data_IF_424664973401
#
_entry.id   IF_424664973401
#
_cell.length_a   1.000
_cell.length_b   1.000
_cell.length_c   1.000
_cell.angle_alpha   90.00
_cell.angle_beta   90.00
_cell.angle_gamma   90.00
#
_symmetry.space_group_name_H-M   'P 1'
#
loop_
_entity.id
_entity.type
_entity.pdbx_description
1 polymer ?
#
# COMPACT_ATOMS: atom_id res chain seq x y z
N UNK A 1 8.94 -30.75 -10.15
CA UNK A 1 8.07 -29.91 -10.91
C UNK A 1 9.04 -28.94 -11.88
N UNK A 2 9.06 -29.21 -13.63
CA UNK A 2 9.76 -27.98 -13.97
C UNK A 2 9.56 -26.63 -13.91
N UNK A 3 10.54 -26.13 -13.89
CA UNK A 3 10.76 -24.35 -14.01
C UNK A 3 9.83 -23.78 -15.15
N UNK A 4 8.94 -23.00 -14.78
CA UNK A 4 8.32 -22.01 -16.06
C UNK A 4 8.85 -21.17 -16.80
N UNK A 5 10.62 -20.84 -16.09
CA UNK A 5 11.22 -20.00 -16.54
C UNK A 5 12.83 -20.84 -16.44
N UNK A 6 13.69 -19.97 -17.21
CA UNK A 6 15.19 -20.09 -17.56
C UNK A 6 15.56 -18.74 -17.45
N UNK A 7 16.90 -18.74 -16.71
CA UNK A 7 17.40 -17.77 -16.93
C UNK A 7 18.65 -17.59 -18.04
N UNK A 8 18.48 -16.12 -18.73
CA UNK A 8 19.19 -16.04 -19.94
C UNK A 8 20.65 -15.42 -19.74
N UNK A 9 21.67 -15.35 -20.85
CA UNK A 9 22.72 -14.74 -20.58
C UNK A 9 23.00 -13.44 -20.15
N UNK A 10 21.98 -12.77 -20.45
CA UNK A 10 21.52 -11.19 -19.41
C UNK A 10 21.54 -10.86 -18.18
N UNK A 11 22.80 -9.94 -17.55
CA UNK A 11 22.74 -9.78 -16.55
C UNK A 11 22.58 -8.30 -16.03
N UNK A 12 22.54 -8.06 -15.02
CA UNK A 12 22.81 -6.56 -14.47
C UNK A 12 22.61 -6.69 -12.81
N UNK A 13 23.59 -5.47 -12.41
CA UNK A 13 23.71 -5.24 -11.02
C UNK A 13 22.57 -4.70 -10.64
N UNK A 14 21.85 -4.81 -9.50
CA UNK A 14 20.79 -3.62 -9.05
C UNK A 14 21.32 -2.69 -8.11
N UNK A 15 20.41 -1.52 -8.02
CA UNK A 15 20.82 -0.37 -6.93
C UNK A 15 21.63 -1.15 -5.46
N UNK A 16 21.39 -2.10 -5.44
CA UNK A 16 21.78 -3.36 -3.63
C UNK A 16 22.87 -3.45 -3.89
N UNK A 17 23.26 -3.83 -4.80
CA UNK A 17 24.82 -4.48 -5.68
C UNK A 17 24.40 -5.71 -5.70
N UNK A 18 23.25 -6.47 -6.18
CA UNK A 18 22.75 -8.00 -5.80
C UNK A 18 22.46 -8.26 -7.67
N UNK A 19 23.55 -9.18 -8.19
CA UNK A 19 23.69 -9.54 -9.20
C UNK A 19 21.65 -10.44 -9.93
N UNK A 20 21.38 -9.37 -10.89
CA UNK A 20 20.31 -10.35 -11.46
C UNK A 20 20.66 -11.06 -12.97
N UNK A 21 19.91 -11.84 -13.52
CA UNK A 21 19.73 -12.77 -15.16
C UNK A 21 18.57 -12.43 -15.25
N UNK A 22 18.31 -11.71 -16.34
CA UNK A 22 16.66 -11.93 -17.37
C UNK A 22 16.45 -13.71 -17.15
N UNK A 23 14.94 -13.07 -17.15
CA UNK A 23 14.48 -14.43 -17.39
C UNK A 23 13.54 -14.63 -18.61
N UNK A 24 13.36 -16.09 -19.47
CA UNK A 24 12.78 -16.37 -20.35
C UNK A 24 11.69 -17.43 -19.92
N UNK A 25 10.44 -17.91 -20.55
CA UNK A 25 9.62 -18.31 -20.65
C UNK A 25 9.90 -19.75 -20.90
N UNK A 26 9.87 -21.02 -20.35
CA UNK A 26 10.18 -22.25 -21.16
C UNK A 26 8.90 -22.74 -21.39
N UNK A 27 7.38 -22.46 -21.14
CA UNK A 27 6.70 -22.77 -21.97
C UNK A 27 5.57 -21.68 -21.57
N UNK A 28 4.14 -21.84 -22.52
CA UNK A 28 3.22 -21.20 -22.41
C UNK A 28 2.48 -21.07 -20.67
N UNK A 29 2.29 -19.61 -20.77
CA UNK A 29 1.48 -19.13 -19.53
C UNK A 29 0.07 -18.46 -20.33
N UNK A 30 -0.87 -19.50 -20.52
CA UNK A 30 -1.91 -18.62 -21.35
C UNK A 30 -2.35 -17.88 -20.43
N UNK A 31 -2.75 -18.06 -18.96
CA UNK A 31 -3.37 -17.38 -17.86
C UNK A 31 -2.82 -15.95 -17.78
N UNK A 32 -1.37 -15.43 -18.50
CA UNK A 32 -0.86 -14.59 -18.26
C UNK A 32 -0.58 -13.62 -20.17
N UNK A 33 -1.18 -14.16 -20.74
CA UNK A 33 -0.80 -13.84 -22.16
C UNK A 33 0.79 -14.74 -22.46
N UNK A 34 1.47 -15.16 -21.29
CA UNK A 34 3.26 -15.32 -22.17
C UNK A 34 3.04 -16.39 -22.93
N UNK A 35 4.26 -16.34 -23.75
CA UNK A 35 4.76 -17.18 -24.70
C UNK A 35 5.74 -18.23 -24.53
N UNK A 36 6.25 -19.30 -24.78
CA UNK A 36 7.44 -19.88 -24.82
C UNK A 36 8.56 -19.10 -25.33
N UNK A 37 9.57 -18.86 -25.03
CA UNK A 37 10.73 -17.70 -25.56
C UNK A 37 10.76 -16.06 -24.94
N UNK A 38 9.42 -15.84 -24.33
CA UNK A 38 9.16 -14.49 -23.88
C UNK A 38 9.74 -13.95 -22.73
N UNK A 39 10.70 -12.73 -22.90
CA UNK A 39 11.58 -12.36 -22.11
C UNK A 39 10.59 -11.97 -20.99
N UNK A 40 11.13 -12.35 -19.61
CA UNK A 40 10.26 -11.71 -18.49
C UNK A 40 11.45 -10.62 -17.31
N UNK A 41 11.16 -10.80 -16.41
CA UNK A 41 11.90 -9.89 -15.48
C UNK A 41 13.25 -10.17 -14.86
N UNK A 42 13.95 -9.50 -13.95
CA UNK A 42 14.72 -9.94 -13.36
C UNK A 42 14.66 -10.48 -11.80
N UNK A 43 15.76 -11.62 -11.88
CA UNK A 43 16.11 -12.40 -10.24
C UNK A 43 17.31 -13.06 -10.62
N UNK A 44 17.67 -13.41 -9.00
CA UNK A 44 18.89 -13.49 -8.79
C UNK A 44 19.29 -14.81 -8.75
N UNK A 45 18.06 -15.90 -8.76
CA UNK A 45 18.48 -17.75 -9.14
C UNK A 45 17.31 -18.44 -9.05
N UNK A 46 17.27 -19.10 -10.17
CA UNK A 46 16.22 -19.75 -10.37
C UNK A 46 15.34 -20.24 -9.00
N UNK A 47 16.41 -20.71 -7.65
CA UNK A 47 15.89 -21.20 -6.38
C UNK A 47 16.34 -20.03 -5.37
N UNK A 48 15.67 -20.12 -4.08
CA UNK A 48 15.31 -19.80 -2.89
C UNK A 48 16.98 -20.47 -2.36
N UNK A 49 17.04 -20.39 -1.26
CA UNK A 49 18.03 -20.67 -0.42
C UNK A 49 17.69 -21.76 0.17
N UNK A 50 16.08 -22.43 0.16
CA UNK A 50 15.53 -23.31 0.62
C UNK A 50 15.61 -24.15 -0.44
N UNK A 51 16.22 -24.02 -1.60
CA UNK A 51 16.14 -25.21 -2.67
C UNK A 51 14.82 -25.49 -3.59
N UNK A 52 13.40 -23.85 -2.70
CA UNK A 52 12.56 -24.35 -3.53
C UNK A 52 12.08 -23.15 -4.98
N UNK A 53 11.26 -23.58 -5.89
CA UNK A 53 11.67 -22.75 -6.95
C UNK A 53 11.08 -20.89 -6.90
N UNK A 54 11.53 -20.23 -6.85
CA UNK A 54 11.66 -18.65 -6.90
C UNK A 54 10.41 -17.89 -7.52
N UNK A 55 10.40 -18.92 -8.71
CA UNK A 55 8.59 -18.56 -9.69
C UNK A 55 7.97 -19.90 -9.95
N UNK A 56 7.06 -20.52 -9.39
CA UNK A 56 6.29 -21.65 -9.67
C UNK A 56 4.99 -20.86 -10.27
N UNK A 57 4.42 -22.26 -10.31
CA UNK A 57 3.18 -22.94 -10.98
C UNK A 57 3.10 -22.01 -11.97
N UNK A 58 1.60 -20.79 -12.14
CA UNK A 58 1.65 -19.60 -13.41
C UNK A 58 1.86 -18.45 -13.18
N UNK A 59 2.99 -18.29 -11.90
CA UNK A 59 3.53 -16.99 -11.80
C UNK A 59 4.44 -16.73 -12.62
N UNK A 60 4.41 -15.02 -13.05
CA UNK A 60 4.96 -14.49 -14.22
C UNK A 60 5.70 -13.03 -13.58
N UNK A 61 6.91 -12.92 -13.63
CA UNK A 61 7.96 -11.66 -13.42
C UNK A 61 8.19 -10.98 -14.97
N UNK A 62 7.58 -9.83 -15.31
CA UNK A 62 7.45 -9.35 -16.19
C UNK A 62 8.15 -7.68 -16.21
N UNK A 63 8.80 -7.19 -17.59
CA UNK A 63 9.12 -5.46 -17.73
C UNK A 63 11.06 -5.96 -16.96
N UNK A 64 11.01 -4.85 -15.78
CA UNK A 64 11.70 -4.40 -15.23
C UNK A 64 11.85 -4.91 -13.78
N UNK A 65 10.85 -5.61 -13.66
CA UNK A 65 10.43 -5.99 -12.09
C UNK A 65 12.11 -7.24 -11.53
N UNK A 66 12.00 -7.06 -10.44
CA UNK A 66 13.38 -7.68 -9.77
C UNK A 66 12.91 -8.35 -8.59
N UNK A 67 13.38 -9.32 -8.88
CA UNK A 67 13.22 -10.48 -7.62
C UNK A 67 14.54 -11.28 -6.99
N UNK A 68 14.68 -10.83 -5.96
CA UNK A 68 15.82 -11.48 -5.43
C UNK A 68 15.92 -11.75 -3.74
N UNK A 69 17.24 -12.14 -3.51
CA UNK A 69 16.96 -12.82 -1.85
C UNK A 69 16.27 -14.30 -2.00
N UNK A 70 15.30 -14.13 -0.80
CA UNK A 70 14.37 -15.31 -0.79
C UNK A 70 13.22 -15.07 -0.95
N UNK A 71 13.02 -13.87 -1.87
CA UNK A 71 11.35 -13.44 -2.21
C UNK A 71 11.25 -14.99 -3.23
N UNK A 72 9.49 -15.04 -3.03
CA UNK A 72 9.33 -15.95 -4.01
C UNK A 72 7.58 -15.33 -5.11
N UNK A 73 7.45 -15.97 -6.04
CA UNK A 73 6.20 -15.38 -6.54
C UNK A 73 5.23 -16.86 -7.13
N UNK A 74 4.07 -16.91 -6.52
CA UNK A 74 3.25 -18.40 -6.77
C UNK A 74 2.08 -18.48 -7.17
N UNK A 75 1.69 -19.13 -7.60
CA UNK A 75 -0.07 -19.93 -8.15
C UNK A 75 0.20 -19.16 -9.27
N UNK A 76 -1.09 -17.76 -9.43
CA UNK A 76 -1.24 -17.21 -10.57
C UNK A 76 -0.78 -15.64 -10.08
N UNK A 77 0.08 -15.38 -9.34
CA UNK A 77 0.59 -14.10 -9.13
C UNK A 77 1.06 -13.32 -10.20
N UNK A 78 1.37 -11.76 -10.37
CA UNK A 78 2.29 -11.69 -11.28
C UNK A 78 2.91 -9.83 -10.32
N UNK A 79 4.19 -10.10 -11.00
CA UNK A 79 5.43 -8.91 -10.45
C UNK A 79 5.39 -8.00 -11.98
N UNK A 80 5.45 -6.86 -11.76
CA UNK A 80 5.43 -6.06 -13.21
C UNK A 80 5.94 -5.38 -13.25
N UNK A 81 6.29 -4.09 -13.89
CA UNK A 81 6.43 -2.55 -14.00
C UNK A 81 8.57 -2.56 -13.78
N UNK A 82 8.67 -1.51 -12.46
CA UNK A 82 9.74 -1.50 -12.26
C UNK A 82 9.68 -2.04 -10.83
N UNK A 83 8.95 -2.87 -10.39
CA UNK A 83 8.14 -3.13 -9.11
C UNK A 83 9.68 -4.38 -8.17
N UNK A 84 10.16 -4.25 -7.33
CA UNK A 84 11.31 -4.96 -6.41
C UNK A 84 10.38 -5.63 -5.05
N UNK A 85 10.74 -6.87 -5.43
CA UNK A 85 10.62 -8.05 -4.61
C UNK A 85 11.75 -8.45 -3.73
N UNK A 86 11.67 -8.39 -2.70
CA UNK A 86 13.00 -8.93 -1.48
C UNK A 86 12.62 -9.78 -0.59
N UNK A 87 14.12 -9.87 0.36
CA UNK A 87 13.71 -10.34 1.19
C UNK A 87 13.14 -11.83 1.64
N UNK A 88 12.12 -12.76 2.72
CA UNK A 88 11.56 -13.70 2.51
C UNK A 88 9.70 -12.92 2.51
N UNK A 89 9.75 -12.74 1.29
CA UNK A 89 8.30 -12.28 1.01
C UNK A 89 7.78 -13.17 0.11
N UNK A 90 6.41 -13.29 0.09
CA UNK A 90 5.71 -14.60 -0.67
C UNK A 90 4.75 -13.42 -1.29
N UNK A 91 4.63 -13.24 -2.55
CA UNK A 91 3.47 -12.95 -3.77
C UNK A 91 2.80 -14.32 -4.46
N UNK A 92 1.36 -14.34 -3.94
CA UNK A 92 0.86 -15.31 -4.36
C UNK A 92 -0.77 -15.39 -4.45
N UNK A 93 -1.35 -16.79 -5.28
CA UNK A 93 -2.63 -16.47 -5.57
C UNK A 93 -2.76 -15.63 -6.97
N UNK A 94 -3.48 -14.35 -7.05
CA UNK A 94 -3.92 -13.72 -8.02
C UNK A 94 -3.19 -12.17 -7.79
N UNK A 95 -2.44 -12.15 -7.14
CA UNK A 95 -1.92 -11.15 -6.74
C UNK A 95 -1.16 -9.96 -7.59
N UNK A 96 -1.19 -8.62 -7.73
CA UNK A 96 -0.71 -8.02 -8.85
C UNK A 96 0.40 -6.79 -8.07
N UNK A 97 1.73 -7.20 -8.40
CA UNK A 97 2.81 -6.16 -7.61
C UNK A 97 3.17 -5.31 -8.80
N UNK A 98 2.80 -4.40 -8.85
CA UNK A 98 3.06 -3.19 -10.36
C UNK A 98 4.17 -1.92 -9.83
N UNK A 99 4.13 -1.14 -10.92
CA UNK A 99 5.19 0.27 -11.07
C UNK A 99 5.88 -0.19 -10.71
N UNK A 100 6.71 1.18 -9.68
CA UNK A 100 7.61 1.22 -8.73
C UNK A 100 7.28 0.95 -7.55
N UNK A 101 7.07 0.10 -6.88
CA UNK A 101 6.57 -0.59 -5.48
C UNK A 101 7.38 -1.36 -5.11
N UNK A 102 7.57 -1.57 -3.65
CA UNK A 102 8.53 -2.38 -3.06
C UNK A 102 7.84 -2.72 -1.83
N UNK A 103 8.03 -4.69 -2.11
CA UNK A 103 7.42 -5.80 -1.18
C UNK A 103 8.90 -6.45 -0.88
N UNK A 104 9.38 -5.79 0.79
CA UNK A 104 10.42 -6.73 1.66
C UNK A 104 10.12 -6.87 2.85
N UNK A 105 11.33 -7.65 3.35
CA UNK A 105 11.02 -8.01 4.54
C UNK A 105 10.82 -9.15 4.44
N UNK A 106 9.72 -9.76 5.24
CA UNK A 106 8.79 -11.32 4.89
C UNK A 106 7.24 -10.76 4.84
N UNK A 107 7.00 -9.76 4.24
CA UNK A 107 5.86 -9.40 3.74
C UNK A 107 4.86 -10.44 2.82
N UNK A 108 3.45 -10.52 3.05
CA UNK A 108 2.75 -11.55 2.30
C UNK A 108 2.11 -10.87 1.73
N UNK A 109 1.99 -10.99 0.21
CA UNK A 109 0.35 -10.36 -0.54
C UNK A 109 0.54 -11.38 -1.55
N UNK A 110 -1.44 -11.38 -1.09
CA UNK A 110 -1.98 -12.93 -1.69
C UNK A 110 -3.48 -12.42 -2.30
N UNK A 111 -4.39 -13.32 -2.72
CA UNK A 111 -5.70 -13.82 -3.37
C UNK A 111 -5.52 -12.61 -4.44
N UNK A 112 -6.56 -11.25 -4.51
CA UNK A 112 -6.72 -10.93 -5.11
C UNK A 112 -5.60 -9.51 -5.48
N UNK A 113 -5.06 -9.26 -4.25
CA UNK A 113 -4.47 -7.95 -3.48
C UNK A 113 -3.93 -7.58 -4.75
N UNK A 114 -3.63 -5.78 -5.10
CA UNK A 114 -3.13 -5.13 -5.85
C UNK A 114 -2.20 -4.50 -4.87
N UNK A 115 -0.88 -4.15 -5.70
CA UNK A 115 0.06 -3.26 -4.80
C UNK A 115 0.39 -2.72 -6.13
N UNK A 116 0.22 -1.69 -6.16
CA UNK A 116 0.91 -0.09 -7.51
C UNK A 116 1.43 1.11 -6.85
N UNK A 117 1.58 2.11 -8.15
CA UNK A 117 2.17 3.07 -8.18
C UNK A 117 3.66 2.96 -7.10
N UNK A 118 4.44 3.39 -6.25
CA UNK A 118 5.35 3.67 -5.95
C UNK A 118 5.39 2.99 -3.76
N UNK A 119 4.20 2.62 -3.93
CA UNK A 119 3.59 1.74 -2.79
C UNK A 119 5.01 0.84 -2.16
N UNK A 120 4.84 1.05 -0.56
CA UNK A 120 5.93 -0.02 -0.27
C UNK A 120 4.83 -1.23 0.84
N UNK A 121 5.24 -2.06 1.32
CA UNK A 121 5.14 -3.33 1.55
C UNK A 121 6.04 -3.88 2.68
N UNK A 122 6.21 -3.65 3.47
CA UNK A 122 7.31 -4.20 3.98
C UNK A 122 7.17 -4.92 5.69
N UNK A 123 8.04 -5.37 6.79
CA UNK A 123 8.19 -5.84 7.89
C UNK A 123 7.64 -7.13 7.52
N UNK A 124 6.70 -8.02 8.63
CA UNK A 124 5.56 -8.98 8.76
C UNK A 124 4.41 -8.98 8.15
N UNK A 125 3.88 -7.47 7.45
CA UNK A 125 2.82 -7.48 7.11
C UNK A 125 2.02 -7.78 5.84
N UNK A 126 0.91 -8.09 5.85
CA UNK A 126 -0.11 -8.90 4.86
C UNK A 126 -1.06 -8.18 4.50
N UNK A 127 -1.19 -8.28 2.80
CA UNK A 127 -2.15 -7.50 2.10
C UNK A 127 -3.17 -9.09 1.56
N UNK A 128 -3.81 -8.49 1.67
CA UNK A 128 -5.33 -9.99 0.98
C UNK A 128 -6.24 -9.69 0.93
N UNK A 129 -7.36 -10.52 0.41
CA UNK A 129 -8.46 -9.71 -0.35
C UNK A 129 -8.22 -9.57 -1.56
N UNK A 130 -9.49 -8.49 -2.03
CA UNK A 130 -9.49 -7.64 -2.80
C UNK A 130 -8.53 -6.03 -2.41
N UNK A 131 -7.68 -6.12 -1.61
CA UNK A 131 -7.27 -4.69 -1.01
C UNK A 131 -6.25 -4.43 -2.34
N UNK A 132 -6.31 -2.56 -2.30
CA UNK A 132 -5.78 -2.26 -3.36
C UNK A 132 -4.73 -0.54 -2.33
N UNK A 133 -3.66 -0.92 -2.81
CA UNK A 133 -2.20 0.10 -2.20
C UNK A 133 -1.76 0.33 -3.00
N UNK A 134 -2.02 1.89 -3.92
CA UNK A 134 -1.69 2.53 -4.76
C UNK A 134 -0.53 3.76 -4.64
N UNK A 135 -0.19 5.00 -4.69
CA UNK A 135 0.59 5.85 -4.93
C UNK A 135 1.67 5.82 -3.92
N UNK A 136 1.76 6.15 -2.93
CA UNK A 136 3.08 5.95 -2.25
C UNK A 136 3.12 5.81 -0.76
N UNK A 137 1.36 4.79 -0.39
CA UNK A 137 1.13 4.61 0.58
C UNK A 137 2.15 3.20 1.21
N UNK A 138 2.72 3.31 2.71
CA UNK A 138 3.15 2.48 3.32
C UNK A 138 2.25 1.67 4.11
N UNK A 139 2.66 0.20 4.21
CA UNK A 139 2.54 -0.45 4.87
C UNK A 139 3.42 -1.61 5.62
N UNK A 140 3.79 -1.08 7.28
CA UNK A 140 4.53 -2.11 7.86
C UNK A 140 4.07 -2.75 8.98
N UNK A 141 5.57 -2.94 9.90
CA UNK A 141 5.29 -3.71 10.87
C UNK A 141 4.41 -5.38 10.87
N UNK A 142 3.64 -5.40 11.49
CA UNK A 142 2.63 -6.48 11.63
C UNK A 142 1.29 -6.31 11.22
N UNK A 143 1.14 -4.98 10.04
CA UNK A 143 -0.32 -4.50 9.83
C UNK A 143 -0.59 -5.14 9.03
N UNK A 144 -2.27 -5.55 8.84
CA UNK A 144 -2.79 -6.55 7.58
C UNK A 144 -3.92 -5.53 6.84
N UNK A 145 -4.31 -5.91 6.19
CA UNK A 145 -4.93 -4.67 4.92
C UNK A 145 -6.01 -5.67 3.68
N UNK A 146 -7.25 -6.21 4.36
CA UNK A 146 -7.60 -7.14 3.53
C UNK A 146 -9.19 -6.24 3.32
N UNK A 147 -10.07 -7.78 3.21
CA UNK A 147 -11.12 -7.28 1.94
C UNK A 147 -11.12 -6.64 0.83
N UNK A 148 -12.22 -5.49 0.94
CA UNK A 148 -12.14 -4.44 -0.36
C UNK A 148 -11.25 -3.01 -0.36
N UNK A 149 -10.33 -3.07 1.13
CA UNK A 149 -9.83 -1.98 1.40
C UNK A 149 -8.89 -1.08 0.44
N UNK A 150 -8.95 -0.19 0.45
CA UNK A 150 -8.11 0.72 -0.54
C UNK A 150 -7.72 2.00 -0.05
N UNK A 151 -6.34 1.56 -0.36
CA UNK A 151 -5.22 2.77 0.50
C UNK A 151 -4.59 3.77 -1.19
N UNK A 152 -4.65 4.80 -0.35
CA UNK A 152 -3.80 5.94 -1.87
C UNK A 152 -3.14 6.91 -1.09
N UNK A 153 -2.24 7.75 -1.92
CA UNK A 153 -1.55 9.42 -1.87
C UNK A 153 -0.55 8.54 -0.89
N UNK A 154 -0.42 8.85 0.05
CA UNK A 154 0.74 9.15 1.66
C UNK A 154 -0.12 8.76 3.01
N UNK A 155 -0.83 7.38 2.43
CA UNK A 155 -1.28 6.35 4.00
C UNK A 155 -0.21 5.66 4.50
N UNK A 156 0.02 5.59 5.59
CA UNK A 156 0.73 4.99 6.70
C UNK A 156 -0.08 3.90 7.75
N UNK A 157 0.29 2.78 6.98
CA UNK A 157 -0.07 1.42 8.33
C UNK A 157 0.93 1.16 8.43
N UNK A 158 0.87 1.05 10.04
CA UNK A 158 2.27 -0.20 11.21
C UNK A 158 1.38 -0.52 12.17
N UNK A 159 2.69 -0.45 13.08
CA UNK A 159 2.37 -1.83 14.22
C UNK A 159 1.43 -3.04 14.10
N UNK A 160 0.15 -2.89 14.80
CA UNK A 160 -0.50 -4.21 14.43
C UNK A 160 -1.62 -3.81 14.04
N UNK A 161 -1.81 -2.97 13.28
CA UNK A 161 -3.14 -2.31 13.02
C UNK A 161 -3.97 -3.35 11.76
N UNK A 162 -5.10 -2.96 11.49
CA UNK A 162 -6.03 -3.98 10.85
C UNK A 162 -6.73 -3.11 9.74
N UNK A 163 -6.80 -3.13 8.70
CA UNK A 163 -7.77 -2.46 7.72
C UNK A 163 -8.37 -3.79 7.05
N UNK A 164 -9.56 -3.62 7.40
CA UNK A 164 -10.92 -4.48 6.44
C UNK A 164 -11.92 -4.28 5.71
N UNK A 165 -12.42 -4.72 5.38
CA UNK A 165 -14.41 -4.38 4.75
C UNK A 165 -13.98 -3.48 3.53
N UNK A 166 -14.79 -3.13 3.23
CA UNK A 166 -14.30 -2.06 2.12
C UNK A 166 -13.83 -0.60 2.58
N UNK A 167 -13.01 -0.40 3.51
CA UNK A 167 -12.67 0.68 4.10
C UNK A 167 -11.90 1.47 2.43
N UNK A 168 -11.58 3.00 2.68
CA UNK A 168 -11.37 3.80 1.63
C UNK A 168 -10.66 5.08 2.64
N UNK A 169 -9.20 5.26 2.36
CA UNK A 169 -8.06 5.74 3.65
C UNK A 169 -7.20 6.27 2.21
N UNK A 170 -7.44 7.64 2.17
CA UNK A 170 -6.55 9.17 1.48
C UNK A 170 -5.80 9.56 2.29
N UNK A 171 -4.95 10.82 1.88
CA UNK A 171 -4.37 11.82 2.34
C UNK A 171 -3.30 11.04 3.02
N UNK A 172 -2.88 11.74 4.08
CA UNK A 172 -1.23 11.53 5.01
C UNK A 172 -1.81 10.71 6.15
N UNK A 173 -3.36 10.00 6.10
CA UNK A 173 -3.18 9.17 7.18
C UNK A 173 -3.09 8.39 7.82
N UNK A 174 -2.18 8.60 8.75
CA UNK A 174 -1.42 7.54 10.05
C UNK A 174 -1.92 6.73 10.95
N UNK A 175 -2.52 5.15 10.21
CA UNK A 175 -2.34 4.04 11.21
C UNK A 175 -1.82 3.05 11.80
N UNK A 176 -2.07 3.22 13.19
CA UNK A 176 -0.69 2.94 13.96
C UNK A 176 -1.29 2.07 15.05
N UNK A 177 -0.46 0.91 15.96
CA UNK A 177 -0.67 0.23 16.84
C UNK A 177 -1.50 -0.61 16.91
N UNK A 178 -2.59 -1.19 17.42
CA UNK A 178 -3.44 -2.23 17.10
C UNK A 178 -4.58 -1.47 17.10
N UNK A 179 -4.75 -0.48 16.02
CA UNK A 179 -6.09 0.09 15.18
C UNK A 179 -6.46 -0.75 14.76
N UNK A 180 -8.08 -0.67 14.27
CA UNK A 180 -8.34 -1.50 13.34
C UNK A 180 -9.54 -0.63 13.10
N UNK A 181 -9.94 -0.52 11.44
CA UNK A 181 -10.68 -0.22 10.62
C UNK A 181 -11.35 -1.20 10.22
N UNK A 182 -12.88 -1.18 9.94
CA UNK A 182 -13.68 -2.48 9.70
C UNK A 182 -14.47 -1.70 8.67
N UNK A 183 -15.23 -2.22 7.72
CA UNK A 183 -16.66 -2.12 7.25
C UNK A 183 -16.75 -0.47 6.93
N UNK A 184 -16.48 -0.08 5.39
CA UNK A 184 -17.55 1.29 5.28
C UNK A 184 -16.61 2.63 5.87
N UNK A 185 -15.47 2.58 6.80
CA UNK A 185 -14.82 3.72 6.78
C UNK A 185 -14.19 4.54 5.89
N UNK A 186 -14.87 5.42 5.55
CA UNK A 186 -13.79 6.58 4.70
C UNK A 186 -13.10 7.60 5.73
N UNK A 187 -11.67 7.30 5.74
CA UNK A 187 -10.49 8.10 6.42
C UNK A 187 -9.76 8.73 5.35
N UNK A 188 -9.94 10.24 5.65
CA UNK A 188 -9.34 11.22 4.75
C UNK A 188 -8.27 12.38 5.71
N UNK A 189 -6.61 12.35 5.84
CA UNK A 189 -6.11 13.38 6.31
C UNK A 189 -6.15 14.57 5.54
N UNK A 190 -6.67 15.63 5.37
CA UNK A 190 -6.03 16.66 4.74
C UNK A 190 -5.13 17.16 4.81
N UNK A 191 -4.06 17.69 3.97
CA UNK A 191 -2.87 18.20 4.33
C UNK A 191 -3.26 19.13 5.04
N UNK A 192 -1.60 19.51 5.85
CA UNK A 192 -1.74 20.80 6.71
C UNK A 192 -1.97 21.63 6.16
N UNK A 193 -3.04 22.19 6.78
CA UNK A 193 -3.20 23.81 5.80
C UNK A 193 -1.92 24.30 6.67
N UNK A 194 -0.94 24.86 6.00
CA UNK A 194 0.28 25.38 6.13
C UNK A 194 0.43 26.45 6.88
N UNK A 195 -0.63 26.55 7.52
CA UNK A 195 -0.79 27.38 9.15
C UNK A 195 -0.67 26.90 10.03
N UNK A 196 -0.93 25.37 10.33
CA UNK A 196 -0.64 24.93 11.36
C UNK A 196 0.28 23.67 11.49
N UNK A 197 1.23 23.59 12.49
CA UNK A 197 1.95 22.20 12.69
C UNK A 197 0.73 20.77 12.94
N UNK A 198 -0.29 21.15 13.03
CA UNK A 198 -1.33 20.17 13.63
C UNK A 198 -2.02 19.74 12.43
N UNK A 199 -2.08 18.24 11.78
CA UNK A 199 -2.88 17.55 10.92
C UNK A 199 -4.38 17.67 11.04
N UNK A 200 -5.08 18.03 9.67
CA UNK A 200 -6.54 17.84 10.28
C UNK A 200 -7.22 16.43 9.40
N UNK A 201 -7.75 15.66 10.34
CA UNK A 201 -8.39 13.91 10.34
C UNK A 201 -9.54 14.19 10.24
N UNK A 202 -9.93 13.45 9.07
CA UNK A 202 -11.92 13.31 9.07
C UNK A 202 -11.68 11.62 9.43
N UNK A 203 -12.34 11.03 10.38
CA UNK A 203 -12.56 9.92 10.09
C UNK A 203 -14.22 9.79 10.52
N UNK A 204 -14.65 9.01 9.71
CA UNK A 204 -15.90 8.49 9.26
C UNK A 204 -16.24 7.01 9.60
N UNK A 205 -16.88 6.86 10.41
CA UNK A 205 -17.05 5.64 11.20
C UNK A 205 -18.67 5.11 11.30
N UNK A 206 -19.04 3.98 10.47
CA UNK A 206 -20.00 2.83 11.19
C UNK A 206 -20.74 3.17 12.24
N UNK A 207 -22.09 3.89 12.55
CA UNK A 207 -22.78 3.52 13.72
C UNK A 207 -23.48 2.29 13.84
N UNK A 208 -23.49 1.93 14.67
CA UNK A 208 -24.93 0.70 15.02
C UNK A 208 -26.17 0.68 14.66
N UNK A 209 -26.48 1.98 14.41
CA UNK A 209 -28.12 2.09 13.70
C UNK A 209 -28.09 2.22 12.25
N UNK A 210 -26.55 1.56 11.62
CA UNK A 210 -26.44 1.89 9.89
C UNK A 210 -26.28 3.37 9.31
N UNK A 211 -26.36 3.85 10.51
CA UNK A 211 -25.83 6.16 10.47
C UNK A 211 -24.30 6.31 10.22
N UNK A 212 -23.75 6.77 9.61
CA UNK A 212 -22.30 7.14 9.44
C UNK A 212 -21.93 8.51 10.49
N UNK A 213 -21.14 7.92 11.50
CA UNK A 213 -20.47 9.15 12.21
C UNK A 213 -19.70 9.65 11.78
N UNK A 214 -19.45 11.13 11.69
CA UNK A 214 -17.63 11.90 11.23
C UNK A 214 -17.28 12.45 12.84
N UNK A 215 -16.47 12.30 12.58
CA UNK A 215 -15.32 12.64 14.01
C UNK A 215 -13.72 13.29 13.11
N UNK A 216 -13.84 14.70 13.53
CA UNK A 216 -12.67 15.30 13.08
C UNK A 216 -11.49 15.20 14.09
N UNK A 217 -10.02 15.12 14.11
CA UNK A 217 -9.36 15.04 14.80
C UNK A 217 -7.93 16.41 14.19
N UNK A 218 -8.18 17.36 15.15
CA UNK A 218 -6.83 18.47 15.04
C UNK A 218 -5.55 18.44 16.32
N UNK A 219 -4.75 17.55 15.77
CA UNK A 219 -3.83 17.40 16.78
C UNK A 219 -4.27 16.79 17.69
N UNK A 220 -3.96 16.90 18.88
CA UNK A 220 -4.51 16.12 19.85
C UNK A 220 -6.37 15.99 20.30
N UNK A 221 -6.87 17.03 19.84
CA UNK A 221 -8.15 17.32 19.70
C UNK A 221 -9.39 16.13 18.86
N UNK A 222 -10.02 15.71 19.36
CA UNK A 222 -11.16 14.71 18.84
C UNK A 222 -12.56 15.24 19.28
N UNK A 223 -13.57 15.38 18.00
CA UNK A 223 -15.04 16.01 18.02
C UNK A 223 -15.48 16.11 17.05
N UNK A 224 -16.75 15.89 17.26
CA UNK A 224 -17.80 16.03 15.83
C UNK A 224 -17.81 16.95 14.90
N UNK A 225 -18.47 17.02 14.12
CA UNK A 225 -18.37 17.96 13.07
C UNK A 225 -18.52 19.78 12.91
N UNK A 226 -19.68 19.38 14.17
CA UNK A 226 -20.11 20.58 14.25
C UNK A 226 -19.34 21.00 15.29
N UNK A 227 -18.63 20.59 15.92
CA UNK A 227 -17.49 21.84 16.75
C UNK A 227 -16.39 21.71 15.77
N UNK A 228 -16.11 21.41 14.75
CA UNK A 228 -14.86 21.61 14.10
C UNK A 228 -14.61 23.00 14.01
N UNK A 229 -15.47 24.29 13.62
CA UNK A 229 -15.35 25.59 13.00
C UNK A 229 -14.87 25.83 14.38
N UNK A 230 -15.35 25.96 15.35
CA UNK A 230 -15.31 26.81 16.92
C UNK A 230 -14.37 26.11 17.36
N UNK A 231 -13.50 24.80 16.99
CA UNK A 231 -12.01 24.26 17.67
C UNK A 231 -11.12 24.81 16.21
N UNK A 232 -11.20 25.00 15.38
CA UNK A 232 -10.48 25.62 14.34
C UNK A 232 -10.62 26.96 14.80
N UNK A 233 -11.47 27.83 15.17
CA UNK A 233 -11.32 29.20 15.49
C UNK A 233 -10.51 29.50 16.62
N UNK A 234 -10.74 28.71 17.85
CA UNK A 234 -9.48 28.34 19.10
C UNK A 234 -8.41 28.64 18.56
N UNK A 235 -7.69 27.28 17.65
CA UNK A 235 -6.76 27.06 17.12
C UNK A 235 -6.08 28.23 16.88
N UNK A 236 -7.01 29.09 15.61
CA UNK A 236 -6.32 30.11 15.00
C UNK A 236 -6.09 30.90 16.14
N UNK A 237 -6.55 31.26 17.21
CA UNK A 237 -6.90 32.42 18.72
C UNK A 237 -5.03 31.90 19.13
N UNK A 238 -4.73 30.63 19.11
CA UNK A 238 -3.41 30.09 19.89
C UNK A 238 -2.52 30.76 18.84
N UNK A 239 -2.47 30.21 17.62
CA UNK A 239 -1.28 30.94 16.47
C UNK A 239 -1.50 32.34 15.91
N UNK A 240 -1.85 33.38 16.68
CA UNK A 240 -2.43 34.70 16.30
C UNK A 240 -1.23 35.50 15.62
N UNK A 241 0.45 34.79 15.03
CA UNK A 241 1.14 34.78 14.29
C UNK A 241 1.49 33.68 12.93
N UNK A 242 -0.01 33.49 12.63
CA UNK A 242 -0.69 32.24 11.15
C UNK A 242 -0.20 33.12 10.13
N UNK A 243 0.19 33.19 9.06
CA UNK A 243 -0.03 33.90 7.83
C UNK A 243 -1.54 34.21 6.93
N UNK A 244 -2.47 33.27 7.68
CA UNK A 244 -3.62 33.25 7.49
C UNK A 244 -4.40 34.14 8.08
N UNK A 245 -5.66 34.62 7.37
CA UNK A 245 -6.59 35.62 8.11
C UNK A 245 -7.63 34.78 8.53
N UNK A 246 -8.55 35.70 9.03
CA UNK A 246 -9.83 34.78 9.88
C UNK A 246 -10.92 34.67 8.81
N UNK A 247 -11.17 35.53 8.01
CA UNK A 247 -11.98 34.93 6.74
C UNK A 247 -11.38 33.55 5.91
N UNK A 248 -10.47 33.28 5.71
CA UNK A 248 -9.61 32.17 4.89
C UNK A 248 -9.85 31.01 6.13
N UNK A 249 -9.65 31.41 7.12
CA UNK A 249 -9.94 29.87 8.76
C UNK A 249 -11.19 29.59 8.02
N UNK A 250 -12.28 30.91 7.80
CA UNK A 250 -13.53 30.08 8.18
C UNK A 250 -14.11 29.88 7.30
N UNK A 251 -13.12 29.80 5.78
CA UNK A 251 -13.98 29.44 4.32
C UNK A 251 -12.96 28.23 4.61
N UNK A 252 -12.03 27.63 4.94
CA UNK A 252 -11.67 26.40 5.25
C UNK A 252 -12.06 25.61 5.93
N UNK A 253 -12.82 25.79 6.62
CA UNK A 253 -13.61 25.49 7.83
C UNK A 253 -14.89 24.77 7.91
N UNK A 254 -15.54 25.51 6.76
CA UNK A 254 -17.01 25.45 5.90
C UNK A 254 -16.17 24.29 5.29
N UNK A 255 -15.38 24.62 4.57
CA UNK A 255 -14.48 23.34 3.25
C UNK A 255 -14.94 22.11 3.55
N UNK A 256 -14.18 22.12 4.90
CA UNK A 256 -13.81 20.77 5.77
C UNK A 256 -15.36 20.33 5.91
N UNK A 257 -16.39 21.36 6.30
CA UNK A 257 -17.77 20.64 7.08
C UNK A 257 -18.48 20.48 5.62
N UNK A 258 -18.02 21.14 4.40
CA UNK A 258 -18.95 20.27 3.64
C UNK A 258 -18.78 19.60 2.77
N UNK A 259 -17.70 18.67 2.98
CA UNK A 259 -16.62 17.16 2.68
C UNK A 259 -17.31 16.21 3.27
N UNK A 260 -17.48 16.62 4.34
CA UNK A 260 -18.74 15.70 5.50
C UNK A 260 -19.84 15.27 4.96
#
# INVERSE_FOLDING_TARGET
>A
MCATFELTGERKINKQGVRLYRIRATRDIAARGVRAGDLGGWVSSTHMTTGELRIAKDAWVSHEAEIFEDACVTDSARVGGHARVCGHTMISGYARVDGWSRVYGRAHVFETAVVDGNARVGGNARVLGAAHIHDHVQVRGEACVAGEASLYDRVCVGGQARISGSAYLCGRAVIAGNAAIAEDAYFQVFETLETFEDSVELIRTALPNGEYGAQVRIGTWIGDIGSVVDQLFLCWQRHQHARCSQSEWMERALQIRSRC
#
